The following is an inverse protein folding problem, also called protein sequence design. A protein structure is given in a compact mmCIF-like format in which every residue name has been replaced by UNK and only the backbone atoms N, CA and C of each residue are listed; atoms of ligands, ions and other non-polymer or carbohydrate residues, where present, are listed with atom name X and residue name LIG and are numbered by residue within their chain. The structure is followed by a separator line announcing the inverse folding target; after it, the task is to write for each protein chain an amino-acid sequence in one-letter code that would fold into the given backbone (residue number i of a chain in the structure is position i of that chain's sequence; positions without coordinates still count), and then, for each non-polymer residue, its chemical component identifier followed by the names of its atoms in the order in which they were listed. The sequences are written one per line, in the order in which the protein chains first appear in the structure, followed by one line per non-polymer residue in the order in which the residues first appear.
data_IF_065221035874
#
_entry.id   IF_065221035874
#
_cell.length_a   1.000
_cell.length_b   1.000
_cell.length_c   1.000
_cell.angle_alpha   90.00
_cell.angle_beta   90.00
_cell.angle_gamma   90.00
#
_symmetry.space_group_name_H-M   'P 1'
#
loop_
_entity.id
_entity.type
_entity.pdbx_description
1 polymer ?
#
# COMPACT_ATOMS: atom_id res chain seq x y z
N UNK A 1 -27.00 9.16 17.92
CA UNK A 1 -26.58 9.76 16.24
C UNK A 1 -26.93 9.13 15.15
N UNK A 2 -27.97 10.09 14.49
CA UNK A 2 -28.59 9.27 13.39
C UNK A 2 -27.16 9.05 11.83
N UNK A 3 -26.88 7.93 11.59
CA UNK A 3 -26.14 7.48 10.55
C UNK A 3 -26.64 8.10 9.09
N UNK A 4 -27.89 8.28 8.85
CA UNK A 4 -28.46 8.73 7.39
C UNK A 4 -28.22 10.18 7.30
N UNK A 5 -28.76 10.56 8.57
CA UNK A 5 -28.56 12.15 8.26
C UNK A 5 -27.17 12.86 8.22
N UNK A 6 -26.24 11.70 8.66
CA UNK A 6 -24.65 12.62 8.69
C UNK A 6 -24.58 11.99 7.01
N UNK A 7 -24.92 11.00 6.54
CA UNK A 7 -24.30 10.89 5.10
C UNK A 7 -25.30 11.60 4.25
N UNK A 8 -26.15 11.86 4.50
CA UNK A 8 -27.22 13.00 3.44
C UNK A 8 -25.94 14.66 3.42
N UNK A 9 -25.76 14.53 5.00
CA UNK A 9 -24.81 16.08 4.94
C UNK A 9 -24.25 16.20 4.31
N UNK A 10 -23.12 14.76 3.97
CA UNK A 10 -21.88 14.87 3.44
C UNK A 10 -22.23 14.86 1.92
N UNK A 11 -23.42 13.71 1.30
CA UNK A 11 -24.06 14.01 0.15
C UNK A 11 -23.97 15.56 -0.14
N UNK A 12 -24.51 16.33 0.27
CA UNK A 12 -24.65 17.95 0.27
C UNK A 12 -23.75 18.76 -0.12
N UNK A 13 -22.96 18.13 0.99
CA UNK A 13 -21.88 18.90 0.92
C UNK A 13 -20.85 18.58 -0.63
N UNK A 14 -20.75 17.66 -0.92
CA UNK A 14 -20.19 16.76 -2.00
C UNK A 14 -20.52 17.21 -3.74
N UNK A 15 -22.33 17.97 -3.40
CA UNK A 15 -22.49 18.56 -4.38
C UNK A 15 -22.06 19.56 -4.74
N UNK A 16 -21.78 20.20 -4.24
CA UNK A 16 -20.94 21.49 -3.57
C UNK A 16 -19.81 21.55 -4.13
N UNK A 17 -18.62 20.98 -3.80
CA UNK A 17 -17.26 20.58 -4.06
C UNK A 17 -17.05 20.42 -4.94
N UNK A 18 -17.82 19.24 -5.89
CA UNK A 18 -17.31 18.69 -7.05
C UNK A 18 -17.74 19.66 -8.51
N UNK A 19 -18.37 20.87 -7.70
CA UNK A 19 -18.10 22.47 -8.86
C UNK A 19 -16.71 22.79 -8.90
N UNK A 20 -16.18 22.28 -7.97
CA UNK A 20 -14.84 22.86 -7.99
C UNK A 20 -13.34 21.60 -7.44
N UNK A 21 -13.87 20.71 -8.44
CA UNK A 21 -12.96 19.02 -8.64
C UNK A 21 -12.58 19.24 -7.35
N UNK A 22 -13.21 19.24 -6.28
CA UNK A 22 -13.51 18.37 -4.50
C UNK A 22 -14.30 17.38 -4.24
N UNK A 23 -13.97 17.12 -3.43
CA UNK A 23 -14.56 15.61 -2.55
C UNK A 23 -14.44 15.22 -1.60
N UNK A 24 -15.42 15.03 -0.25
CA UNK A 24 -15.28 14.42 0.94
C UNK A 24 -15.73 13.17 0.69
N UNK A 25 -14.21 12.79 0.71
CA UNK A 25 -14.18 11.34 0.55
C UNK A 25 -14.01 10.16 1.79
N UNK A 26 -15.50 8.70 1.82
CA UNK A 26 -14.59 8.24 3.07
C UNK A 26 -13.42 7.22 2.47
N UNK A 27 -13.18 6.47 3.61
CA UNK A 27 -12.40 5.41 3.63
C UNK A 27 -11.47 4.87 4.76
N UNK A 28 -11.26 3.35 4.57
CA UNK A 28 -10.38 3.03 6.03
C UNK A 28 -8.46 3.02 5.50
N UNK A 29 -8.25 3.14 6.51
CA UNK A 29 -6.96 3.49 6.66
C UNK A 29 -6.80 1.69 6.58
N UNK A 30 -5.51 1.63 5.55
CA UNK A 30 -5.20 -0.12 5.44
C UNK A 30 -4.69 -0.68 6.53
N UNK A 31 -3.73 -0.35 7.53
CA UNK A 31 -3.02 -0.53 8.50
C UNK A 31 -3.94 -0.84 9.33
N UNK A 32 -4.87 0.00 10.23
CA UNK A 32 -5.58 -0.71 11.16
C UNK A 32 -6.97 -0.46 10.95
N UNK A 33 -7.70 -0.03 10.05
CA UNK A 33 -8.98 -0.51 9.46
C UNK A 33 -9.97 0.61 9.50
N UNK A 34 -9.30 1.77 10.53
CA UNK A 34 -10.00 2.63 10.91
C UNK A 34 -10.70 3.48 9.71
N UNK A 35 -12.20 4.07 9.81
CA UNK A 35 -12.42 4.38 8.73
C UNK A 35 -11.89 6.27 9.30
N UNK A 36 -11.49 6.80 7.37
CA UNK A 36 -10.95 7.80 7.55
C UNK A 36 -11.94 8.53 6.76
N UNK A 37 -11.86 9.98 6.75
CA UNK A 37 -12.34 10.94 6.06
C UNK A 37 -11.40 12.23 5.21
N UNK A 38 -11.74 12.18 4.24
CA UNK A 38 -10.24 13.04 3.61
C UNK A 38 -11.19 14.15 2.49
N UNK A 39 -10.35 15.51 2.21
CA UNK A 39 -11.26 16.25 1.24
C UNK A 39 -9.74 15.98 0.14
N UNK A 40 -10.68 15.42 -1.04
CA UNK A 40 -9.78 15.01 -2.09
C UNK A 40 -10.09 15.64 -3.24
N UNK A 41 -8.63 16.20 -4.04
CA UNK A 41 -9.09 17.16 -5.07
C UNK A 41 -8.93 16.01 -6.37
N UNK A 42 -9.98 16.23 -7.27
CA UNK A 42 -10.60 15.20 -8.47
C UNK A 42 -9.75 14.98 -9.68
N UNK A 43 -8.94 16.29 -9.53
CA UNK A 43 -7.66 16.55 -10.82
C UNK A 43 -6.55 15.50 -10.59
N UNK A 44 -6.03 15.41 -11.98
CA UNK A 44 -4.76 14.58 -12.02
C UNK A 44 -3.11 15.66 -11.10
N UNK A 45 -3.60 16.70 -11.83
CA UNK A 45 -2.11 17.72 -10.99
C UNK A 45 -2.19 17.84 -9.63
N UNK A 46 -3.14 17.09 -9.17
CA UNK A 46 -2.93 16.78 -7.45
C UNK A 46 -1.29 17.39 -6.98
N UNK A 47 -0.57 16.37 -7.52
CA UNK A 47 1.15 16.38 -7.10
C UNK A 47 1.47 18.19 -6.54
N UNK A 48 0.85 19.06 -7.44
CA UNK A 48 0.90 20.30 -7.30
C UNK A 48 1.04 20.70 -5.83
N UNK A 49 0.13 19.88 -5.06
CA UNK A 49 -0.38 20.14 -3.73
C UNK A 49 1.10 19.83 -2.88
N UNK A 50 1.90 19.35 -3.74
CA UNK A 50 3.32 18.97 -3.02
C UNK A 50 4.23 19.99 -2.39
N UNK A 51 3.99 21.11 -4.16
CA UNK A 51 4.86 21.86 -4.52
C UNK A 51 4.81 23.39 -3.45
N UNK A 52 3.75 23.33 -2.39
CA UNK A 52 4.04 24.10 -1.31
C UNK A 52 4.85 24.05 0.33
N UNK A 53 4.94 22.26 -0.38
CA UNK A 53 5.85 22.23 1.18
C UNK A 53 7.30 21.53 1.34
N UNK A 54 6.98 21.17 -0.56
CA UNK A 54 8.45 20.17 -1.47
C UNK A 54 8.91 20.85 -2.10
N UNK A 55 9.98 21.09 -2.61
CA UNK A 55 10.78 21.63 -3.49
C UNK A 55 10.94 20.97 -4.72
N UNK A 56 10.91 21.31 -6.16
CA UNK A 56 10.96 20.48 -7.59
C UNK A 56 11.67 19.13 -7.24
N UNK A 57 12.67 19.44 -6.46
CA UNK A 57 13.74 17.79 -6.57
C UNK A 57 13.29 17.02 -5.32
N UNK A 58 12.59 17.41 -4.10
CA UNK A 58 12.09 17.07 -3.04
C UNK A 58 10.70 16.12 -3.76
N UNK A 59 9.87 16.97 -4.58
CA UNK A 59 8.76 16.23 -5.22
C UNK A 59 9.49 15.28 -6.08
N UNK A 60 10.46 15.20 -6.97
CA UNK A 60 11.11 14.72 -7.64
C UNK A 60 11.16 13.19 -7.67
N UNK A 61 11.90 13.40 -6.39
CA UNK A 61 12.33 12.34 -5.47
C UNK A 61 10.85 11.10 -4.93
N UNK A 62 9.99 12.20 -4.33
CA UNK A 62 8.55 11.43 -4.20
C UNK A 62 8.30 10.55 -4.96
N UNK A 63 7.94 11.08 -6.28
CA UNK A 63 7.32 10.78 -7.34
C UNK A 63 8.26 9.36 -7.47
N UNK A 64 9.90 9.62 -7.68
CA UNK A 64 10.49 8.03 -7.89
C UNK A 64 10.36 7.16 -6.70
N UNK A 65 10.34 7.57 -5.15
CA UNK A 65 10.12 6.76 -4.40
C UNK A 65 8.26 5.94 -4.58
N UNK A 66 6.90 6.23 -5.34
CA UNK A 66 5.89 5.76 -5.86
C UNK A 66 6.41 5.03 -6.48
N UNK A 67 6.79 5.22 -7.69
CA UNK A 67 7.12 4.21 -8.54
C UNK A 67 7.88 3.01 -8.06
N UNK A 68 9.38 3.23 -7.38
CA UNK A 68 9.76 2.04 -6.70
C UNK A 68 8.54 1.42 -5.63
N UNK A 69 7.83 1.93 -4.93
CA UNK A 69 6.78 1.15 -4.13
C UNK A 69 5.70 0.51 -4.69
N UNK A 70 5.39 0.87 -5.63
CA UNK A 70 4.00 0.70 -6.49
C UNK A 70 4.60 -0.35 -8.14
N UNK A 71 5.50 -0.29 -8.43
CA UNK A 71 6.21 -1.38 -9.17
C UNK A 71 7.13 -2.67 -8.03
N UNK A 72 7.42 -2.56 -7.10
CA UNK A 72 7.59 -3.54 -5.77
C UNK A 72 7.24 -5.05 -6.37
N UNK A 73 8.20 -5.91 -6.79
CA UNK A 73 8.03 -6.94 -6.98
C UNK A 73 6.72 -8.01 -6.22
N UNK A 74 6.28 -9.06 -6.42
CA UNK A 74 5.47 -9.78 -5.64
C UNK A 74 4.57 -9.03 -4.41
N UNK A 75 4.00 -7.73 -5.24
CA UNK A 75 3.04 -6.83 -4.63
C UNK A 75 3.29 -6.49 -3.16
N UNK A 76 4.33 -6.28 -3.00
CA UNK A 76 4.96 -5.78 -1.85
C UNK A 76 4.97 -4.42 -1.04
N UNK A 77 4.41 -3.69 -2.57
CA UNK A 77 3.97 -2.36 -2.01
C UNK A 77 4.91 -1.59 -0.76
N UNK A 78 6.11 -1.71 -0.88
CA UNK A 78 7.33 -0.87 -0.57
C UNK A 78 8.74 -1.22 -0.72
N UNK A 79 9.41 0.14 -0.32
CA UNK A 79 10.75 -0.12 -0.46
C UNK A 79 11.79 0.10 0.94
N UNK A 80 12.92 -0.50 0.87
CA UNK A 80 13.47 -0.73 1.80
C UNK A 80 14.33 0.64 2.22
N UNK A 81 14.43 0.90 3.42
CA UNK A 81 15.28 2.43 3.43
C UNK A 81 16.32 2.44 2.61
N UNK A 82 17.62 1.61 2.75
CA UNK A 82 18.50 1.00 2.70
C UNK A 82 18.44 1.35 0.24
N UNK A 83 17.50 0.97 0.16
CA UNK A 83 17.10 1.04 -1.56
C UNK A 83 16.42 2.50 -1.73
N UNK A 84 15.56 3.09 -0.86
CA UNK A 84 15.04 4.32 -0.89
C UNK A 84 16.15 5.40 -0.94
N UNK A 85 17.68 5.40 0.34
CA UNK A 85 18.49 6.26 -0.05
C UNK A 85 19.72 6.06 -0.86
N UNK A 86 19.60 4.85 -1.64
CA UNK A 86 20.69 4.57 -2.45
C UNK A 86 20.18 5.23 -3.89
N UNK A 87 18.83 5.66 -3.77
CA UNK A 87 18.10 6.06 -5.20
C UNK A 87 18.01 7.68 -4.77
N UNK A 88 17.84 8.37 -3.63
CA UNK A 88 18.06 9.76 -3.70
C UNK A 88 19.12 9.81 -4.43
N UNK A 89 20.43 9.16 -3.55
CA UNK A 89 21.65 9.57 -3.83
C UNK A 89 21.84 10.02 -6.00
N UNK A 90 20.47 9.21 -6.43
CA UNK A 90 21.08 9.00 -8.07
C UNK A 90 20.46 10.25 -8.32
N UNK A 91 19.37 11.35 -7.94
CA UNK A 91 18.47 12.24 -8.89
C UNK A 91 19.81 13.30 -8.35
N UNK A 92 20.30 13.62 -9.99
CA UNK A 92 21.79 14.27 -10.28
C UNK A 92 21.85 15.88 -9.81
N UNK A 93 21.70 15.52 -8.06
CA UNK A 93 21.40 16.85 -7.08
C UNK A 93 22.48 16.29 -6.15
N UNK A 94 23.20 17.26 -5.30
CA UNK A 94 23.86 16.88 -4.55
C UNK A 94 23.27 16.83 -3.23
N UNK A 95 22.30 16.17 -3.12
CA UNK A 95 21.76 15.58 -1.57
C UNK A 95 22.65 14.30 -1.17
N UNK A 96 23.06 15.38 0.02
CA UNK A 96 23.91 14.23 1.30
C UNK A 96 22.65 13.20 2.03
N UNK A 97 23.18 11.71 2.13
CA UNK A 97 23.02 10.98 2.77
C UNK A 97 22.16 11.22 3.87
N UNK A 98 22.56 12.10 4.60
CA UNK A 98 21.47 12.97 5.78
C UNK A 98 20.82 14.03 5.60
N UNK A 99 20.85 14.45 4.70
CA UNK A 99 19.65 15.35 3.81
C UNK A 99 18.76 14.30 3.05
N UNK A 100 18.91 13.27 2.45
CA UNK A 100 17.97 12.09 2.29
C UNK A 100 17.19 11.67 3.23
N UNK A 101 18.26 11.10 4.41
CA UNK A 101 17.05 10.64 5.50
C UNK A 101 16.24 11.54 6.42
N UNK A 102 16.64 13.09 6.01
CA UNK A 102 15.69 13.82 7.22
C UNK A 102 14.54 14.01 5.97
N UNK A 103 14.75 14.26 4.63
CA UNK A 103 13.59 14.20 4.02
C UNK A 103 12.60 13.12 3.84
N UNK A 104 13.29 11.52 3.78
CA UNK A 104 12.38 10.22 3.90
C UNK A 104 11.58 10.86 5.33
N UNK A 105 12.03 11.22 6.74
CA UNK A 105 11.85 11.23 7.99
C UNK A 105 10.29 12.33 7.51
N UNK A 106 10.62 13.01 7.31
CA UNK A 106 9.80 14.27 6.61
C UNK A 106 8.41 13.88 6.61
N UNK A 107 8.50 13.05 5.20
CA UNK A 107 7.24 12.21 4.37
C UNK A 107 6.47 11.32 5.52
N UNK A 108 7.29 11.16 6.01
CA UNK A 108 6.83 9.91 7.20
C UNK A 108 6.13 11.27 8.41
N UNK A 109 6.30 12.24 9.05
CA UNK A 109 5.89 13.00 9.38
C UNK A 109 4.70 13.79 8.89
N UNK A 110 4.82 13.94 7.68
CA UNK A 110 3.75 14.73 7.03
C UNK A 110 2.74 13.71 6.78
N UNK A 111 2.64 12.51 6.99
CA UNK A 111 1.97 11.45 6.47
C UNK A 111 1.76 11.02 5.26
N UNK A 112 2.80 11.57 4.10
CA UNK A 112 3.09 11.12 3.16
C UNK A 112 3.31 9.27 2.49
N UNK A 113 4.10 8.86 3.78
CA UNK A 113 4.94 7.61 3.95
C UNK A 113 4.32 7.07 5.14
N UNK A 114 4.63 5.67 4.96
CA UNK A 114 4.65 4.86 6.25
C UNK A 114 6.18 3.97 6.76
N UNK A 115 6.66 4.79 7.64
CA UNK A 115 8.02 3.58 8.05
C UNK A 115 7.51 2.33 9.00
N UNK A 116 7.99 1.12 8.17
CA UNK A 116 7.77 0.01 9.33
C UNK A 116 8.66 -0.43 10.43
N UNK A 117 8.45 -1.59 10.82
CA UNK A 117 9.66 -1.57 12.33
C UNK A 117 10.75 -2.78 11.35
N UNK A 118 10.37 -3.03 9.88
CA UNK A 118 11.14 -3.66 9.36
C UNK A 118 12.32 -2.65 8.56
N UNK A 119 11.85 -1.22 8.57
CA UNK A 119 12.60 -0.57 8.08
C UNK A 119 12.80 -0.22 6.42
N UNK A 120 11.38 -0.39 6.11
CA UNK A 120 10.89 -0.22 4.74
C UNK A 120 9.45 1.00 4.87
N UNK A 121 9.66 1.83 3.55
CA UNK A 121 8.63 2.55 3.07
C UNK A 121 7.36 2.19 2.41
N UNK A 122 6.08 2.23 2.88
CA UNK A 122 4.57 2.09 2.01
C UNK A 122 4.46 3.09 2.01
N UNK A 123 3.01 3.70 0.88
CA UNK A 123 2.53 4.62 1.05
C UNK A 123 1.22 5.16 2.29
N UNK A 124 1.31 5.57 2.41
CA UNK A 124 0.28 6.32 3.51
C UNK A 124 -0.84 6.41 3.13
N UNK A 125 -2.19 5.95 3.80
CA UNK A 125 -3.71 6.14 3.20
C UNK A 125 -3.89 7.77 2.58
N UNK A 126 -2.87 8.86 3.63
CA UNK A 126 -3.50 10.06 3.01
C UNK A 126 -3.06 10.15 1.50
N UNK A 127 -1.56 9.38 0.82
CA UNK A 127 -1.35 9.39 -0.08
C UNK A 127 -2.16 9.10 -1.64
N UNK A 128 -2.71 8.02 -0.47
CA UNK A 128 -3.98 6.51 -1.38
C UNK A 128 -4.74 7.72 -1.87
N UNK A 129 -5.27 8.47 -1.47
CA UNK A 129 -6.87 9.31 -1.56
C UNK A 129 -6.14 10.64 -1.68
N UNK A 130 -5.09 11.61 -1.56
CA UNK A 130 -4.95 12.80 -2.18
C UNK A 130 -4.10 12.63 -3.68
N UNK A 131 -3.75 11.30 -3.50
CA UNK A 131 -3.09 11.06 -5.09
C UNK A 131 -3.69 10.17 -5.61
N UNK A 132 -5.30 9.93 -5.62
CA UNK A 132 -5.74 8.38 -6.17
C UNK A 132 -5.63 8.85 -7.58
N UNK A 133 -6.11 10.22 -8.26
CA UNK A 133 -6.28 10.34 -9.47
C UNK A 133 -4.40 10.09 -10.15
N UNK A 134 -3.73 11.21 -9.67
CA UNK A 134 -2.13 10.57 -10.27
C UNK A 134 -1.60 9.23 -10.02
N UNK A 135 -1.86 8.63 -9.01
CA UNK A 135 -1.92 7.17 -9.23
C UNK A 135 -2.35 6.16 -10.61
N UNK A 136 -3.44 6.69 -10.53
CA UNK A 136 -4.25 5.72 -11.37
C UNK A 136 -4.05 6.04 -12.76
N UNK A 137 -3.55 7.01 -13.09
CA UNK A 137 -3.28 8.05 -14.43
C UNK A 137 -1.46 7.34 -14.66
N UNK A 138 -0.62 7.28 -13.97
CA UNK A 138 0.37 6.72 -14.05
C UNK A 138 1.00 5.39 -13.81
N UNK A 139 -0.19 4.44 -13.02
CA UNK A 139 0.47 3.45 -12.94
C UNK A 139 -0.67 2.01 -12.73
N UNK A 140 -1.35 2.31 -13.92
CA UNK A 140 -2.74 1.53 -13.73
C UNK A 140 -2.77 0.32 -14.04
N UNK A 141 -1.58 -0.61 -14.54
CA UNK A 141 -0.91 -1.52 -14.69
C UNK A 141 -0.60 -2.18 -13.34
N UNK A 142 0.02 -1.57 -12.58
CA UNK A 142 0.65 -1.93 -11.19
C UNK A 142 -0.36 -1.52 -9.80
N UNK A 143 -1.14 -0.94 -10.29
CA UNK A 143 -2.39 -0.66 -8.98
C UNK A 143 -3.33 -2.05 -9.06
N UNK A 144 -3.39 -2.32 -7.74
CA UNK A 144 -4.61 -3.26 -7.72
C UNK A 144 -5.36 -2.99 -6.88
N UNK A 145 -6.81 -3.20 -7.69
CA UNK A 145 -7.78 -2.42 -6.41
C UNK A 145 -9.01 -4.11 -5.66
N UNK A 146 -9.19 -3.85 -4.43
CA UNK A 146 -9.83 -4.45 -3.63
C UNK A 146 -11.21 -4.91 -4.35
N UNK A 147 -10.87 -6.37 -4.43
CA UNK A 147 -12.36 -7.38 -5.16
C UNK A 147 -13.73 -6.98 -4.29
N UNK A 148 -13.99 -6.53 -2.94
CA UNK A 148 -15.15 -6.04 -2.69
C UNK A 148 -15.40 -4.71 -2.43
N UNK A 149 -14.51 -3.52 -2.15
CA UNK A 149 -14.84 -2.03 -2.49
C UNK A 149 -14.30 -1.35 -3.63
N UNK A 150 -13.39 -2.27 -4.53
CA UNK A 150 -12.45 -1.31 -5.59
C UNK A 150 -11.88 -0.27 -5.48
N UNK A 151 -11.46 0.18 -4.11
CA UNK A 151 -10.65 0.95 -3.43
C UNK A 151 -9.18 -0.10 -4.09
N UNK A 152 -8.14 1.08 -4.48
CA UNK A 152 -6.96 0.98 -4.47
C UNK A 152 -5.95 -0.27 -3.27
N UNK A 153 -5.60 -1.49 -3.62
CA UNK A 153 -5.24 -1.79 -2.03
C UNK A 153 -3.39 -2.11 -2.34
N UNK A 154 -2.74 -1.83 -1.23
CA UNK A 154 -1.54 -1.47 -1.35
C UNK A 154 -0.97 -2.49 0.07
N UNK A 155 -1.90 -2.80 1.13
CA UNK A 155 -1.67 -3.63 2.31
C UNK A 155 -2.90 -4.67 2.54
N UNK A 156 -2.80 -5.62 2.45
CA UNK A 156 -4.26 -6.73 2.24
C UNK A 156 -4.11 -7.71 2.49
N UNK A 157 -4.37 -9.23 1.52
CA UNK A 157 -5.11 -10.78 1.57
C UNK A 157 -5.01 -10.49 0.35
N UNK A 158 -3.74 -11.92 -0.55
CA UNK A 158 -4.50 -12.59 -1.97
C UNK A 158 -4.70 -13.77 -1.77
N UNK A 159 -5.46 -14.04 -2.71
CA UNK A 159 -5.31 -15.83 -3.11
C UNK A 159 -4.21 -16.26 -3.29
N UNK A 160 -4.19 -17.78 -2.97
CA UNK A 160 -2.99 -18.94 -3.16
C UNK A 160 -3.12 -18.76 -4.33
N UNK A 161 -4.04 -18.75 -5.49
CA UNK A 161 -3.80 -19.22 -6.53
C UNK A 161 -3.22 -18.38 -7.77
N UNK A 162 -2.03 -18.48 -8.32
CA UNK A 162 -1.72 -17.72 -9.08
C UNK A 162 -2.24 -16.51 -10.10
N UNK A 163 -2.90 -17.60 -10.80
CA UNK A 163 -4.28 -16.54 -12.34
C UNK A 163 -5.51 -16.36 -11.35
N UNK A 164 -5.83 -15.86 -9.84
CA UNK A 164 -6.81 -15.48 -9.58
C UNK A 164 -6.25 -14.06 -8.79
N UNK A 165 -6.97 -13.22 -9.10
CA UNK A 165 -6.43 -11.90 -9.13
C UNK A 165 -7.53 -10.89 -8.45
N UNK A 166 -7.94 -12.45 -7.45
CA UNK A 166 -8.81 -11.75 -6.12
C UNK A 166 -7.40 -10.94 -5.15
N UNK A 167 -8.03 -9.93 -4.79
CA UNK A 167 -6.99 -9.01 -3.56
C UNK A 167 -8.45 -8.22 -2.50
N UNK A 168 -7.51 -8.44 -1.62
CA UNK A 168 -8.71 -7.67 -0.36
C UNK A 168 -7.94 -6.75 0.44
N UNK A 169 -8.35 -5.72 0.94
CA UNK A 169 -7.92 -5.48 2.35
C UNK A 169 -8.44 -5.93 3.45
N UNK A 170 -7.76 -5.82 4.58
CA UNK A 170 -7.79 -6.86 5.80
C UNK A 170 -9.18 -6.41 6.39
N UNK A 171 -9.60 -5.12 6.17
CA UNK A 171 -10.97 -4.70 6.66
C UNK A 171 -12.06 -5.34 6.56
N UNK A 172 -11.92 -5.60 4.89
CA UNK A 172 -12.44 -5.95 4.00
C UNK A 172 -12.89 -8.09 3.90
N UNK A 173 -11.83 -8.23 3.84
CA UNK A 173 -11.64 -9.62 4.16
C UNK A 173 -12.11 -10.32 5.52
N UNK A 174 -11.79 -9.34 6.64
CA UNK A 174 -12.59 -9.34 7.83
C UNK A 174 -14.11 -9.65 7.72
N UNK A 175 -14.89 -8.33 7.20
CA UNK A 175 -15.87 -8.25 7.11
C UNK A 175 -17.05 -9.58 6.37
N UNK A 176 -16.27 -9.76 5.29
CA UNK A 176 -16.92 -10.70 4.15
C UNK A 176 -16.37 -12.11 4.78
N UNK A 177 -15.30 -12.58 5.40
CA UNK A 177 -15.59 -13.64 5.90
C UNK A 177 -15.77 -14.14 7.05
N UNK A 178 -16.45 -13.30 8.13
CA UNK A 178 -17.17 -13.02 9.39
C UNK A 178 -18.68 -13.75 9.10
N UNK A 179 -18.69 -13.28 7.99
CA UNK A 179 -20.58 -14.22 7.79
C UNK A 179 -20.43 -15.54 6.73
N UNK A 180 -19.21 -15.59 6.69
CA UNK A 180 -19.40 -17.54 5.72
C UNK A 180 -18.77 -18.47 6.79
N UNK A 181 -19.48 -19.54 6.64
CA UNK A 181 -19.00 -21.01 7.40
C UNK A 181 -17.58 -21.62 6.99
N UNK A 182 -17.50 -21.10 5.51
CA UNK A 182 -16.14 -21.46 5.04
C UNK A 182 -15.40 -20.49 4.97
N UNK A 183 -13.82 -20.09 4.80
CA UNK A 183 -13.32 -18.99 4.19
C UNK A 183 -13.41 -19.36 2.92
N UNK A 184 -13.95 -18.79 2.07
CA UNK A 184 -13.77 -18.68 0.18
C UNK A 184 -13.16 -18.06 -0.47
N UNK A 185 -12.55 -18.06 -1.24
CA UNK A 185 -12.37 -16.93 -2.18
C UNK A 185 -13.72 -16.36 -3.12
N UNK A 186 -13.85 -15.19 -2.82
CA UNK A 186 -15.32 -14.24 -3.40
C UNK A 186 -15.23 -14.86 -5.40
N UNK A 187 -13.84 -14.91 -5.84
CA UNK A 187 -13.78 -15.36 -7.38
C UNK A 187 -13.73 -16.85 -7.48
N UNK A 188 -12.66 -17.63 -7.22
CA UNK A 188 -12.36 -18.76 -7.39
C UNK A 188 -13.02 -19.49 -6.88
N UNK A 189 -13.32 -19.62 -5.59
CA UNK A 189 -13.90 -20.38 -4.57
C UNK A 189 -13.05 -21.09 -4.40
N UNK A 190 -12.24 -21.08 -3.97
CA UNK A 190 -10.99 -22.11 -3.66
C UNK A 190 -10.65 -21.64 -2.24
N UNK A 191 -10.68 -22.42 -1.25
CA UNK A 191 -10.33 -22.27 0.09
C UNK A 191 -9.46 -21.03 0.76
N UNK A 192 -9.52 -19.93 1.19
CA UNK A 192 -8.90 -18.64 1.52
C UNK A 192 -7.83 -19.07 2.91
N UNK A 193 -6.87 -18.79 1.94
CA UNK A 193 -5.14 -18.89 3.26
C UNK A 193 -5.37 -17.58 3.89
N UNK A 194 -5.18 -17.28 4.97
CA UNK A 194 -4.93 -16.03 6.03
C UNK A 194 -3.53 -15.73 5.78
N UNK A 195 -2.75 -16.86 4.65
CA UNK A 195 -1.11 -15.99 5.22
C UNK A 195 -0.27 -15.39 3.95
N UNK A 196 -1.04 -15.33 3.02
CA UNK A 196 -0.70 -14.68 1.52
C UNK A 196 -1.19 -13.45 1.64
N UNK A 197 -0.17 -12.29 1.69
CA UNK A 197 -0.61 -10.67 2.15
C UNK A 197 -0.38 -9.80 0.63
N UNK A 198 -0.66 -8.99 0.82
CA UNK A 198 -0.49 -8.32 0.27
C UNK A 198 0.68 -6.95 1.00
N UNK A 199 1.14 -6.20 0.39
CA UNK A 199 1.99 -5.01 0.77
C UNK A 199 3.48 -5.58 1.92
N UNK A 200 4.12 -4.68 2.69
CA UNK A 200 5.10 -5.62 3.98
C UNK A 200 4.44 -6.11 4.82
N UNK A 201 4.53 -7.51 5.29
CA UNK A 201 4.40 -8.19 6.34
C UNK A 201 4.15 -7.83 8.00
N UNK A 202 3.20 -7.59 8.26
CA UNK A 202 3.00 -7.33 9.46
C UNK A 202 3.94 -8.22 10.46
N UNK A 203 5.03 -7.73 10.78
CA UNK A 203 5.75 -9.20 11.24
C UNK A 203 5.32 -9.78 12.14
N UNK A 204 5.31 -11.13 11.75
CA UNK A 204 4.75 -11.92 12.29
C UNK A 204 6.06 -12.77 13.03
N UNK A 205 6.51 -12.48 14.03
CA UNK A 205 7.67 -12.52 14.75
C UNK A 205 8.28 -14.23 14.54
N UNK A 206 7.26 -15.00 14.35
CA UNK A 206 7.53 -16.22 13.93
C UNK A 206 8.10 -16.88 12.04
N UNK A 207 7.41 -15.97 11.27
CA UNK A 207 7.60 -16.72 9.70
C UNK A 207 8.80 -16.54 9.36
N UNK A 208 9.71 -15.55 9.80
CA UNK A 208 11.15 -15.38 9.03
C UNK A 208 12.37 -16.71 9.82
N UNK A 209 11.75 -17.14 11.11
CA UNK A 209 12.54 -18.30 11.57
C UNK A 209 12.20 -19.64 10.78
N UNK A 210 11.16 -20.11 10.00
CA UNK A 210 10.72 -21.44 9.82
C UNK A 210 11.28 -20.94 8.05
N UNK A 211 11.43 -20.02 7.26
CA UNK A 211 11.67 -19.80 5.61
C UNK A 211 13.57 -20.36 6.23
N UNK A 212 14.09 -19.97 6.87
CA UNK A 212 15.48 -20.43 7.40
C UNK A 212 15.93 -21.76 7.39
N UNK A 213 14.80 -22.30 8.16
CA UNK A 213 14.73 -23.88 8.70
C UNK A 213 14.54 -24.97 7.36
N UNK A 214 13.81 -24.40 6.50
CA UNK A 214 13.10 -25.12 5.70
C UNK A 214 14.61 -24.94 4.47
N UNK A 215 15.17 -24.31 4.33
CA UNK A 215 16.25 -24.13 3.13
C UNK A 215 17.36 -24.64 3.96
N UNK A 216 17.74 -25.05 5.17
CA UNK A 216 18.76 -25.74 6.01
C UNK A 216 18.25 -27.26 5.61
N UNK A 217 16.99 -27.54 5.65
CA UNK A 217 16.83 -29.00 5.77
C UNK A 217 17.09 -29.61 4.29
N UNK A 218 16.58 -28.36 2.78
CA UNK A 218 16.73 -29.41 1.75
C UNK A 218 18.00 -29.36 1.27
N UNK A 219 19.50 -28.52 1.80
CA UNK A 219 20.61 -28.52 1.60
C UNK A 219 21.39 -29.73 2.27
N UNK A 220 20.67 -30.42 3.11
CA UNK A 220 21.25 -31.57 3.96
C UNK A 220 21.07 -32.86 3.15
N UNK A 221 20.08 -32.87 2.41
CA UNK A 221 19.77 -34.40 2.07
C UNK A 221 19.98 -34.68 0.63
N UNK A 222 21.04 -33.45 0.22
CA UNK A 222 21.52 -33.93 -1.48
C UNK A 222 23.08 -34.28 -1.42
N UNK A 223 23.35 -34.68 -0.06
CA UNK A 223 24.69 -35.13 0.45
C UNK A 223 24.90 -36.75 0.27
N UNK A 224 23.32 -37.29 0.46
CA UNK A 224 23.35 -38.43 0.54
C UNK A 224 23.16 -39.67 -0.59
N UNK A 225 23.67 -38.94 -1.97
CA UNK A 225 23.35 -40.31 -2.90
C UNK A 225 24.18 -40.62 -3.77
N UNK A 226 25.69 -40.00 -3.20
CA UNK A 226 26.62 -40.62 -3.91
C UNK A 226 27.22 -41.83 -3.50
N UNK A 227 27.20 -42.96 -2.86
CA UNK A 227 27.46 -44.14 -2.73
C UNK A 227 26.62 -45.51 -3.10
N UNK A 228 26.40 -46.10 -4.06
CA UNK A 228 26.06 -47.11 -4.01
C UNK A 228 26.74 -47.48 -5.78
#
# INVERSE_FOLDING_TARGET
RNPEAFQDFIATINQKLNTIDLEFRKSHDETDGKAVWALVNTKGDEVVKLATEYSPIEIAYFKHLIELIVTADDEAFSVSSITALKEASKLKTTITKNTAENLLQRFVDDKWLILSQGGRYSLSQRTILELQVYLKEEFEDNLIECTLCYDIVTQGQRCDVQQCKSRLHHHCARRYFSSQNEKICPTCKIPWKDSNEIGEMRNNTGAMRSRRRDRRINDQDDYLQDYC
#
